data_IF_910471485934
#
_entry.id   IF_910471485934
#
_cell.length_a   1.000
_cell.length_b   1.000
_cell.length_c   1.000
_cell.angle_alpha   90.00
_cell.angle_beta   90.00
_cell.angle_gamma   90.00
#
_symmetry.space_group_name_H-M   'P 1'
#
loop_
_entity.id
_entity.type
_entity.pdbx_description
1 polymer ?
#
# COMPACT_ATOMS: atom_id res chain seq x y z
N UNK A 1 16.41 -16.68 -0.57
CA UNK A 1 15.73 -15.77 -1.70
C UNK A 1 15.00 -15.05 -0.57
N UNK A 2 14.61 -13.65 -0.65
CA UNK A 2 12.95 -12.65 0.39
C UNK A 2 12.95 -11.68 -0.50
N UNK A 3 11.55 -11.06 -0.55
CA UNK A 3 10.65 -10.17 -1.25
C UNK A 3 10.81 -8.87 -0.59
N UNK A 4 11.39 -8.23 -1.49
CA UNK A 4 10.87 -6.60 -1.11
C UNK A 4 9.93 -6.42 -2.74
N UNK A 5 9.19 -4.95 -2.17
CA UNK A 5 7.76 -4.63 -3.17
C UNK A 5 8.10 -3.07 -2.93
N UNK A 6 7.84 -2.49 -4.34
CA UNK A 6 7.67 -1.00 -4.14
C UNK A 6 6.18 -0.75 -4.74
N UNK A 7 5.62 0.04 -3.83
CA UNK A 7 4.06 -0.49 -4.30
C UNK A 7 3.59 0.93 -5.49
N UNK A 8 4.83 1.83 -5.03
CA UNK A 8 4.18 3.15 -5.75
C UNK A 8 2.80 3.51 -5.62
N UNK A 9 1.95 3.35 -4.20
CA UNK A 9 0.45 3.64 -3.92
C UNK A 9 0.18 5.03 -4.30
N UNK A 10 0.52 6.14 -4.65
CA UNK A 10 0.17 7.40 -4.93
C UNK A 10 0.01 7.36 -6.25
N UNK A 11 0.38 6.71 -7.34
CA UNK A 11 0.31 6.65 -8.48
C UNK A 11 -1.11 5.97 -8.29
N UNK A 12 -1.88 5.39 -7.78
CA UNK A 12 -2.92 4.94 -8.14
C UNK A 12 -4.08 5.08 -6.62
N UNK A 13 -3.92 6.13 -5.93
CA UNK A 13 -4.69 6.77 -4.85
C UNK A 13 -5.40 7.88 -5.46
N UNK A 14 -7.14 7.58 -5.05
CA UNK A 14 -8.65 8.59 -5.46
C UNK A 14 -9.17 8.92 -4.24
N UNK A 15 -8.98 10.13 -3.94
CA UNK A 15 -9.84 10.67 -3.10
C UNK A 15 -10.02 9.76 -1.82
N UNK A 16 -9.36 9.83 -1.01
CA UNK A 16 -9.17 8.47 0.31
C UNK A 16 -9.36 7.17 0.13
N UNK A 17 -9.23 6.47 -1.26
CA UNK A 17 -9.50 5.16 -1.32
C UNK A 17 -8.01 4.95 -2.60
N UNK A 18 -7.76 3.90 -2.80
CA UNK A 18 -6.82 3.47 -3.23
C UNK A 18 -7.23 2.47 -4.91
N UNK A 19 -7.25 2.15 -5.97
CA UNK A 19 -7.65 1.97 -7.26
C UNK A 19 -6.54 0.84 -8.14
N UNK A 20 -6.70 -0.02 -7.39
CA UNK A 20 -6.01 -1.47 -8.22
C UNK A 20 -6.12 -1.35 -9.29
N UNK A 21 -6.77 -1.28 -10.17
CA UNK A 21 -7.41 -1.36 -11.61
C UNK A 21 -6.87 0.37 -12.24
N UNK A 22 -6.02 0.80 -12.14
CA UNK A 22 -6.11 2.61 -11.91
C UNK A 22 -5.71 2.42 -13.44
N UNK A 23 -4.78 1.54 -13.90
CA UNK A 23 -4.71 1.22 -15.79
C UNK A 23 -5.94 0.93 -16.40
N UNK A 24 -6.91 0.99 -16.11
CA UNK A 24 -8.31 0.80 -16.63
C UNK A 24 -8.97 1.66 -17.02
N UNK A 25 -8.83 2.59 -18.02
CA UNK A 25 -10.05 3.63 -18.46
C UNK A 25 -11.79 3.15 -17.95
N UNK A 26 -11.99 2.02 -17.73
CA UNK A 26 -13.38 2.14 -17.40
C UNK A 26 -13.25 1.20 -15.64
N UNK A 27 -12.39 1.56 -15.14
CA UNK A 27 -12.14 1.52 -13.43
C UNK A 27 -13.13 1.74 -12.76
N UNK A 28 -13.72 0.76 -11.88
CA UNK A 28 -14.98 1.08 -11.32
C UNK A 28 -14.82 1.29 -9.52
N UNK A 29 -15.28 2.89 -9.63
CA UNK A 29 -15.27 3.52 -7.79
C UNK A 29 -15.79 2.55 -6.93
N UNK A 30 -16.71 1.77 -6.77
CA UNK A 30 -17.02 0.47 -5.70
C UNK A 30 -15.89 -0.23 -5.53
N UNK A 31 -15.20 -0.33 -6.53
CA UNK A 31 -13.89 -1.89 -6.47
C UNK A 31 -12.94 -0.83 -5.81
N UNK A 32 -12.75 0.88 -5.20
CA UNK A 32 -11.76 1.43 -4.59
C UNK A 32 -11.84 1.04 -3.23
N UNK A 33 -9.89 0.04 -2.97
CA UNK A 33 -10.15 0.04 -1.66
C UNK A 33 -9.60 1.35 -0.57
N UNK A 34 -10.43 1.25 0.45
CA UNK A 34 -9.72 1.95 1.94
C UNK A 34 -8.74 1.66 2.15
N UNK A 35 -7.71 2.75 2.83
CA UNK A 35 -6.82 2.74 3.27
C UNK A 35 -6.21 1.37 4.43
N UNK A 36 -7.43 1.08 5.30
CA UNK A 36 -7.31 -0.69 5.94
C UNK A 36 -7.92 -1.61 4.98
N UNK A 37 -8.39 -1.85 3.96
CA UNK A 37 -8.27 -2.71 3.46
C UNK A 37 -6.83 -3.34 1.99
N UNK A 38 -6.63 -1.75 2.14
CA UNK A 38 -5.29 -2.27 1.29
C UNK A 38 -3.78 -2.91 2.57
N UNK A 39 -4.42 -2.05 3.58
CA UNK A 39 -3.40 -2.65 4.69
C UNK A 39 -3.65 -4.42 5.43
N UNK A 40 -4.47 -4.94 5.04
CA UNK A 40 -5.12 -6.03 4.98
C UNK A 40 -4.79 -6.81 3.99
N UNK A 41 -4.30 -6.44 2.93
CA UNK A 41 -3.77 -7.34 1.78
C UNK A 41 -2.55 -7.35 2.00
N UNK A 42 -1.32 -6.45 2.47
CA UNK A 42 -0.15 -6.44 2.61
C UNK A 42 0.42 -7.39 3.63
N UNK A 43 -0.76 -7.29 4.75
CA UNK A 43 -0.33 -8.36 6.25
C UNK A 43 -0.65 -9.79 5.77
N UNK A 44 -1.57 -10.17 4.94
CA UNK A 44 -1.77 -11.29 4.19
C UNK A 44 -0.89 -11.51 3.27
N UNK A 45 0.33 -10.53 2.36
CA UNK A 45 1.03 -11.20 1.71
C UNK A 45 2.57 -11.29 2.41
N UNK A 46 2.57 -10.73 3.73
CA UNK A 46 3.85 -10.40 4.74
C UNK A 46 3.78 -12.39 5.30
N UNK A 47 2.73 -12.52 5.30
CA UNK A 47 2.33 -14.16 6.00
C UNK A 47 2.47 -15.53 4.75
N UNK A 48 1.74 -14.95 3.24
CA UNK A 48 1.91 -15.82 2.63
C UNK A 48 3.07 -15.97 1.63
N UNK A 49 4.16 -15.15 2.05
CA UNK A 49 5.02 -15.05 0.87
C UNK A 49 6.40 -14.45 1.73
N UNK A 50 7.48 -14.92 1.44
CA UNK A 50 9.05 -14.37 2.62
C UNK A 50 9.33 -12.92 1.96
N UNK A 51 7.81 -12.11 2.58
CA UNK A 51 8.22 -10.39 2.51
C UNK A 51 9.20 -9.94 3.22
N UNK A 52 10.24 -9.08 2.97
CA UNK A 52 11.15 -8.45 4.49
C UNK A 52 10.92 -6.42 3.91
N UNK A 53 10.64 -6.47 2.73
CA UNK A 53 10.40 -4.99 3.00
C UNK A 53 8.91 -4.45 1.66
N UNK A 54 8.25 -3.62 2.04
CA UNK A 54 7.36 -2.92 1.60
C UNK A 54 7.95 -1.08 1.37
N UNK A 55 7.94 -0.61 -0.01
CA UNK A 55 7.88 0.86 -0.11
C UNK A 55 6.88 1.12 -0.68
N UNK A 56 6.33 2.51 -0.08
CA UNK A 56 5.52 3.06 -0.83
C UNK A 56 4.16 2.48 -0.62
N UNK A 57 3.24 1.87 0.22
CA UNK A 57 2.13 1.36 0.41
C UNK A 57 1.08 2.11 0.88
N UNK A 58 1.13 3.46 0.49
CA UNK A 58 0.18 4.50 0.57
C UNK A 58 0.60 5.85 0.06
N UNK A 59 -0.52 6.98 -0.07
CA UNK A 59 -0.08 7.87 -1.02
C UNK A 59 0.60 8.46 0.17
N UNK A 60 1.47 9.55 -0.04
CA UNK A 60 2.18 10.27 0.37
C UNK A 60 1.96 11.51 1.37
N UNK A 61 0.68 11.21 1.46
CA UNK A 61 0.12 12.67 2.28
C UNK A 61 -0.95 11.10 3.30
N UNK A 62 -0.99 10.27 3.22
CA UNK A 62 -1.98 9.38 4.59
C UNK A 62 -0.89 8.89 5.63
N UNK A 63 -1.05 9.48 6.25
CA UNK A 63 -0.28 9.53 7.59
C UNK A 63 -0.99 8.44 8.48
N UNK A 64 -1.97 8.35 8.42
CA UNK A 64 -2.89 7.58 9.46
C UNK A 64 -2.69 6.09 8.81
N UNK A 65 -2.49 5.44 7.59
CA UNK A 65 -2.37 4.51 7.22
C UNK A 65 -0.83 3.75 7.33
N UNK A 66 0.22 4.31 6.89
CA UNK A 66 1.43 4.55 6.92
C UNK A 66 1.63 4.45 8.55
N UNK A 67 1.13 4.78 9.70
CA UNK A 67 1.30 4.79 11.06
C UNK A 67 0.70 3.33 11.03
N UNK A 68 -0.47 3.20 10.61
CA UNK A 68 -1.27 1.71 11.24
C UNK A 68 -0.24 0.97 10.70
N UNK A 69 0.07 0.68 9.37
CA UNK A 69 0.65 -0.25 8.37
C UNK A 69 1.85 -0.80 9.41
N UNK A 70 2.49 0.11 9.79
CA UNK A 70 4.18 0.06 10.59
C UNK A 70 4.16 -0.22 12.03
N UNK A 71 2.42 -0.19 12.80
CA UNK A 71 2.86 -0.54 13.79
C UNK A 71 1.97 -2.01 14.27
N UNK A 72 1.80 -2.49 12.87
CA UNK A 72 1.19 -4.23 12.51
C UNK A 72 1.88 -5.00 12.26
N UNK A 73 3.29 -4.56 11.46
CA UNK A 73 4.13 -5.47 11.08
C UNK A 73 5.43 -5.16 11.74
N UNK A 74 6.49 -6.49 11.26
CA UNK A 74 7.75 -6.32 11.93
C UNK A 74 8.78 -6.09 10.62
N UNK A 75 8.21 -6.09 9.17
CA UNK A 75 9.13 -6.30 8.23
C UNK A 75 9.68 -5.02 8.22
N UNK A 76 10.67 -4.30 7.12
CA UNK A 76 10.98 -3.01 6.59
C UNK A 76 9.79 -2.06 5.77
N UNK A 77 9.61 -1.23 6.04
CA UNK A 77 8.52 -0.10 5.47
C UNK A 77 9.60 0.97 5.08
N UNK A 78 9.13 1.58 3.56
CA UNK A 78 10.24 2.38 3.22
C UNK A 78 9.05 3.39 2.56
N UNK A 79 9.32 4.99 2.98
CA UNK A 79 9.31 5.93 2.27
C UNK A 79 10.09 6.55 1.22
N UNK A 80 9.61 6.86 0.22
CA UNK A 80 10.13 7.35 -1.17
C UNK A 80 9.43 8.57 -1.11
N UNK A 81 8.88 8.53 -1.67
CA UNK A 81 7.61 9.73 -2.36
C UNK A 81 7.08 10.47 -0.36
N UNK A 82 6.93 10.04 0.15
CA UNK A 82 6.58 10.20 1.86
C UNK A 82 7.49 11.47 2.09
N UNK A 83 8.78 11.22 1.78
CA UNK A 83 10.01 11.53 2.40
C UNK A 83 10.53 12.90 2.21
N UNK A 84 10.29 13.75 0.71
CA UNK A 84 10.46 14.48 -0.42
C UNK A 84 11.14 15.65 0.54
#
# INVERSE_FOLDING_TARGET
IEIGMDVAASEFYKKDTYDLDFKNPNSNPEDYLPSEKLSEYYLEFIKEFPMVSIEDPFDQDDWNAWTNLTSKTTIQIVGDDLTV
#
